data_IF_386903467680
#
_entry.id   IF_386903467680
#
_cell.length_a   1.000
_cell.length_b   1.000
_cell.length_c   1.000
_cell.angle_alpha   90.00
_cell.angle_beta   90.00
_cell.angle_gamma   90.00
#
_symmetry.space_group_name_H-M   'P 1'
#
loop_
_entity.id
_entity.type
_entity.pdbx_description
1 polymer ?
#
# COMPACT_ATOMS: atom_id res chain seq x y z
N UNK A 1 8.98 -11.40 -7.85
CA UNK A 1 7.97 -11.10 -8.60
C UNK A 1 7.25 -12.66 -7.49
N UNK A 2 6.07 -11.35 -6.67
CA UNK A 2 5.10 -11.69 -5.73
C UNK A 2 4.08 -11.01 -5.99
N UNK A 3 2.93 -10.83 -6.74
CA UNK A 3 2.25 -9.82 -6.87
C UNK A 3 1.13 -10.36 -5.92
N UNK A 4 0.87 -11.20 -5.09
CA UNK A 4 -0.26 -11.71 -4.41
C UNK A 4 0.45 -11.74 -2.64
N UNK A 5 -0.73 -11.81 -2.07
CA UNK A 5 -0.27 -12.11 -0.36
C UNK A 5 0.25 -13.51 -0.26
N UNK A 6 1.29 -14.10 0.61
CA UNK A 6 1.57 -15.17 0.54
C UNK A 6 0.32 -15.98 1.47
N UNK A 7 -0.44 -15.56 2.35
CA UNK A 7 -1.60 -16.44 3.09
C UNK A 7 -2.33 -16.45 2.13
N UNK A 8 -2.72 -15.94 0.81
CA UNK A 8 -3.67 -16.05 -0.11
C UNK A 8 -3.17 -17.35 -1.08
N UNK A 9 -1.85 -17.03 -1.34
CA UNK A 9 -1.79 -18.40 -2.24
C UNK A 9 -1.25 -19.61 -1.26
N UNK A 10 -1.26 -19.60 0.03
CA UNK A 10 -1.38 -21.01 0.25
C UNK A 10 -2.83 -21.48 0.35
N UNK A 11 -3.77 -20.20 0.75
CA UNK A 11 -5.48 -20.61 0.54
C UNK A 11 -6.14 -21.06 -0.64
N UNK A 12 -5.56 -20.19 -1.78
CA UNK A 12 -6.06 -20.92 -3.27
C UNK A 12 -5.20 -22.13 -3.62
N UNK A 13 -3.95 -22.33 -2.97
CA UNK A 13 -3.48 -23.69 -3.38
C UNK A 13 -4.53 -24.92 -3.22
N UNK A 14 -5.34 -25.06 -1.65
CA UNK A 14 -6.18 -25.89 -1.29
C UNK A 14 -7.37 -26.06 -1.91
N UNK A 15 -7.88 -24.76 -2.68
CA UNK A 15 -9.26 -25.11 -3.25
C UNK A 15 -9.41 -25.80 -4.97
N UNK A 16 -10.73 -26.22 -4.61
CA UNK A 16 -10.95 -27.02 -5.72
C UNK A 16 -11.35 -26.29 -7.33
N UNK A 17 -11.04 -26.49 -8.54
CA UNK A 17 -11.17 -25.60 -9.68
C UNK A 17 -12.62 -25.16 -9.64
N UNK A 18 -12.71 -24.19 -10.04
CA UNK A 18 -13.99 -23.31 -10.02
C UNK A 18 -15.60 -23.31 -8.51
N UNK A 19 -14.22 -23.34 -7.52
CA UNK A 19 -14.95 -23.21 -6.29
C UNK A 19 -14.34 -21.49 -6.40
N UNK A 20 -15.31 -20.77 -5.30
CA UNK A 20 -15.09 -19.75 -4.90
C UNK A 20 -15.30 -19.34 -3.36
N UNK A 21 -14.21 -18.64 -2.14
CA UNK A 21 -14.01 -18.64 -1.10
C UNK A 21 -13.55 -17.35 -0.80
N UNK A 22 -14.17 -17.07 0.25
CA UNK A 22 -14.12 -15.32 1.41
C UNK A 22 -12.95 -15.57 2.33
N UNK A 23 -11.82 -15.31 2.08
CA UNK A 23 -10.92 -15.17 2.99
C UNK A 23 -10.57 -13.92 3.47
N UNK A 24 -10.67 -13.90 5.01
CA UNK A 24 -10.28 -12.82 5.97
C UNK A 24 -9.02 -12.91 6.28
N UNK A 25 -7.77 -11.56 6.18
CA UNK A 25 -6.72 -11.55 6.38
C UNK A 25 -6.54 -10.30 7.34
N UNK A 26 -6.13 -10.47 8.19
CA UNK A 26 -5.23 -9.26 9.36
C UNK A 26 -4.09 -8.97 8.93
N UNK A 27 -4.43 -7.33 8.74
CA UNK A 27 -3.21 -6.52 8.09
C UNK A 27 -2.11 -6.96 7.97
N UNK A 28 -1.18 -7.76 9.07
CA UNK A 28 0.43 -8.10 9.00
C UNK A 28 0.48 -9.26 7.91
N UNK A 29 -1.01 -9.85 7.22
CA UNK A 29 -0.92 -11.07 6.25
C UNK A 29 -1.62 -10.48 5.32
N UNK A 30 -1.17 -9.30 5.09
CA UNK A 30 -1.60 -8.96 4.02
C UNK A 30 -0.94 -7.58 3.32
N UNK A 31 -1.25 -6.40 3.93
CA UNK A 31 -0.31 -4.99 2.88
C UNK A 31 0.81 -4.73 4.32
N UNK A 32 0.15 -5.12 5.97
CA UNK A 32 1.22 -4.93 7.32
C UNK A 32 0.44 -4.09 7.57
N UNK A 33 1.07 -3.81 9.12
CA UNK A 33 0.32 -3.07 10.46
C UNK A 33 0.79 -1.38 9.33
N UNK A 34 -0.13 -0.72 9.51
CA UNK A 34 -0.21 0.24 9.81
C UNK A 34 1.11 1.02 10.61
N UNK A 35 1.71 2.54 10.18
CA UNK A 35 3.58 2.53 10.58
C UNK A 35 3.18 3.98 10.77
N UNK A 36 2.96 4.27 11.89
CA UNK A 36 3.46 5.70 12.05
C UNK A 36 4.67 6.83 11.46
N UNK A 37 5.60 6.29 11.63
CA UNK A 37 7.08 6.48 10.69
C UNK A 37 6.43 6.65 9.48
N UNK A 38 5.64 6.12 8.77
CA UNK A 38 5.65 6.88 7.25
C UNK A 38 5.14 7.86 7.47
N UNK A 39 3.97 8.33 8.60
CA UNK A 39 3.41 9.89 8.76
C UNK A 39 4.82 10.86 8.57
N UNK A 40 4.74 11.95 7.17
CA UNK A 40 5.65 12.80 7.44
C UNK A 40 5.39 14.56 7.37
N UNK A 41 5.69 15.08 8.12
CA UNK A 41 5.63 16.20 7.72
C UNK A 41 6.21 17.08 7.17
N UNK A 42 5.72 17.60 6.08
CA UNK A 42 6.24 18.57 5.32
C UNK A 42 6.05 20.10 4.96
N UNK A 43 7.08 20.20 4.36
CA UNK A 43 6.66 21.89 4.29
C UNK A 43 5.81 22.64 3.41
N UNK A 44 4.97 23.27 3.12
CA UNK A 44 3.71 23.52 2.65
C UNK A 44 4.20 24.54 0.85
N UNK A 45 5.66 24.93 1.20
CA UNK A 45 6.36 25.22 -0.31
C UNK A 45 7.01 24.31 -0.72
N UNK A 46 6.92 22.89 -0.38
CA UNK A 46 7.26 21.81 -0.83
C UNK A 46 6.31 21.71 -2.12
N UNK A 47 5.11 22.20 -2.20
CA UNK A 47 3.83 21.95 -3.13
C UNK A 47 3.89 23.22 -3.70
N UNK A 48 3.21 23.19 -5.02
CA UNK A 48 2.64 24.34 -6.19
C UNK A 48 2.28 25.19 -5.57
N UNK A 49 2.17 26.80 -5.51
CA UNK A 49 1.38 27.77 -4.66
C UNK A 49 -0.44 27.25 -5.26
N UNK A 50 0.03 27.36 -6.95
CA UNK A 50 -1.13 27.41 -7.09
C UNK A 50 -2.34 26.14 -6.87
N UNK A 51 -2.07 25.14 -6.47
CA UNK A 51 -2.53 23.84 -6.11
C UNK A 51 -2.04 23.46 -5.05
N UNK A 52 -2.89 23.99 -3.59
CA UNK A 52 -2.33 23.47 -2.80
C UNK A 52 -2.64 22.16 -2.29
N UNK A 53 -2.39 21.35 -1.73
CA UNK A 53 -2.52 19.89 -1.30
C UNK A 53 -4.26 19.73 -0.61
N UNK A 54 -4.85 18.63 -1.17
CA UNK A 54 -5.77 18.63 -0.49
C UNK A 54 -5.95 17.04 0.06
N UNK A 55 -7.25 17.38 1.07
CA UNK A 55 -7.22 15.72 1.97
C UNK A 55 -7.96 14.52 1.44
N UNK A 56 -7.22 13.52 1.05
CA UNK A 56 -7.29 12.21 0.23
C UNK A 56 -6.69 12.16 -1.10
N UNK A 57 -6.15 13.70 -1.81
CA UNK A 57 -4.79 13.67 -2.52
C UNK A 57 -3.54 12.75 -2.71
N UNK A 58 -3.38 12.05 -3.55
CA UNK A 58 -2.24 11.00 -3.73
C UNK A 58 -1.30 12.21 -4.49
N UNK A 59 -0.26 11.87 -4.00
CA UNK A 59 1.11 12.25 -4.92
C UNK A 59 2.51 11.51 -4.72
N UNK A 60 3.62 11.41 -5.89
CA UNK A 60 4.37 10.56 -6.13
C UNK A 60 5.19 11.22 -5.49
N UNK A 61 6.19 11.14 -4.39
CA UNK A 61 7.55 11.47 -3.68
C UNK A 61 9.01 10.78 -4.43
N UNK A 62 10.09 11.13 -4.59
CA UNK A 62 11.34 10.47 -5.04
C UNK A 62 11.97 10.64 -3.67
N UNK A 63 12.49 9.36 -3.77
CA UNK A 63 13.22 9.31 -2.51
C UNK A 63 15.06 9.53 -2.74
N UNK A 64 15.39 9.95 -1.68
CA UNK A 64 16.97 9.61 -2.04
C UNK A 64 17.80 8.55 -3.20
N UNK A 65 17.39 7.65 -2.84
CA UNK A 65 17.92 6.34 -3.42
C UNK A 65 16.95 6.28 -5.21
N UNK A 66 16.31 7.48 -5.58
CA UNK A 66 15.94 7.57 -7.00
C UNK A 66 14.70 6.86 -7.15
N UNK A 67 14.05 6.30 -5.96
CA UNK A 67 12.34 5.25 -6.29
C UNK A 67 11.51 6.07 -6.10
N UNK A 68 10.77 6.49 -6.73
CA UNK A 68 9.55 6.91 -6.54
C UNK A 68 8.44 5.86 -5.53
N UNK A 69 7.79 6.75 -4.86
CA UNK A 69 6.90 6.33 -3.58
C UNK A 69 5.58 6.92 -3.46
#
# INVERSE_FOLDING_TARGET
RNQIFPKVEDKVGEMIIGSKKTIKLQPEEAFGKYTEDAVQQVKRSNFSEENPPQEGQSYLANTPEGKQL
#
